data_IF_939763929214
#
_entry.id   IF_939763929214
#
_cell.length_a   1.000
_cell.length_b   1.000
_cell.length_c   1.000
_cell.angle_alpha   90.00
_cell.angle_beta   90.00
_cell.angle_gamma   90.00
#
_symmetry.space_group_name_H-M   'P 1'
#
loop_
_entity.id
_entity.type
_entity.pdbx_description
1 polymer ?
#
# COMPACT_ATOMS: atom_id res chain seq x y z
N UNK A 1 1.03 -2.31 16.40
CA UNK A 1 0.45 -2.13 15.13
C UNK A 1 1.50 -2.43 13.61
N UNK A 2 2.90 -2.47 13.56
CA UNK A 2 3.57 -2.46 12.58
C UNK A 2 3.58 -4.29 12.27
N UNK A 3 3.54 -4.67 13.47
CA UNK A 3 3.62 -6.22 13.42
C UNK A 3 2.15 -6.78 12.58
N UNK A 4 0.89 -6.09 12.86
CA UNK A 4 -0.14 -6.88 12.33
C UNK A 4 -0.15 -5.90 11.15
N UNK A 5 0.48 -4.72 10.44
CA UNK A 5 0.74 -5.03 9.11
C UNK A 5 1.49 -5.84 8.67
N UNK A 6 2.62 -6.10 8.88
CA UNK A 6 2.89 -7.43 8.19
C UNK A 6 2.45 -8.62 8.34
N UNK A 7 1.64 -8.91 9.08
CA UNK A 7 0.69 -10.07 9.41
C UNK A 7 -0.55 -10.06 8.04
N UNK A 8 -0.79 -8.84 8.30
CA UNK A 8 -1.76 -8.63 6.93
C UNK A 8 -1.39 -8.71 5.87
N UNK A 9 -0.59 -7.91 5.19
CA UNK A 9 0.23 -8.20 3.93
C UNK A 9 0.90 -9.48 3.82
N UNK A 10 1.30 -9.86 4.55
CA UNK A 10 1.52 -11.91 4.36
C UNK A 10 0.35 -12.77 3.77
N UNK A 11 -0.83 -12.14 4.77
CA UNK A 11 -1.54 -13.09 4.59
C UNK A 11 -2.10 -12.80 3.22
N UNK A 12 -2.33 -11.47 3.03
CA UNK A 12 -3.08 -11.15 1.84
C UNK A 12 -2.25 -11.55 0.49
N UNK A 13 -1.27 -11.44 0.71
CA UNK A 13 -0.10 -12.36 -0.56
C UNK A 13 0.03 -13.67 -0.75
N UNK A 14 -0.71 -14.05 0.28
CA UNK A 14 -0.37 -15.61 0.16
C UNK A 14 -2.32 -16.38 0.43
N UNK A 15 -2.65 -15.80 0.46
CA UNK A 15 -4.74 -15.79 0.21
C UNK A 15 -4.43 -16.58 -1.53
N UNK A 16 -5.25 -17.43 -1.68
CA UNK A 16 -5.70 -17.90 -2.63
C UNK A 16 -7.25 -17.46 -3.06
N UNK A 17 -7.87 -17.33 -2.57
CA UNK A 17 -9.28 -16.32 -2.25
C UNK A 17 -8.87 -14.97 -2.57
N UNK A 18 -9.46 -14.07 -3.64
CA UNK A 18 -8.99 -12.90 -3.98
C UNK A 18 -10.23 -12.39 -3.02
N UNK A 19 -11.14 -12.94 -2.63
CA UNK A 19 -11.71 -12.26 -1.87
C UNK A 19 -11.22 -11.87 -0.01
N UNK A 20 -10.76 -12.78 0.27
CA UNK A 20 -9.88 -13.25 1.19
C UNK A 20 -8.95 -11.80 1.35
N UNK A 21 -8.15 -11.94 0.00
CA UNK A 21 -7.10 -11.13 -0.12
C UNK A 21 -7.29 -9.90 -0.05
N UNK A 22 -8.27 -9.41 -0.74
CA UNK A 22 -8.52 -8.18 -0.54
C UNK A 22 -9.45 -7.04 0.52
N UNK A 23 -10.11 -8.41 1.52
CA UNK A 23 -10.65 -7.58 2.97
C UNK A 23 -9.06 -7.72 3.80
N UNK A 24 -8.14 -8.42 3.49
CA UNK A 24 -6.61 -8.31 4.30
C UNK A 24 -6.29 -7.36 3.83
N UNK A 25 -5.85 -6.66 2.42
CA UNK A 25 -5.30 -5.59 1.82
C UNK A 25 -6.24 -4.72 2.71
N UNK A 26 -7.60 -4.51 2.77
CA UNK A 26 -8.27 -3.23 2.92
C UNK A 26 -7.93 -3.23 4.43
N UNK A 27 -8.17 -3.68 5.50
CA UNK A 27 -7.39 -4.25 6.90
C UNK A 27 -6.27 -3.92 7.06
N UNK A 28 -5.22 -4.10 5.92
CA UNK A 28 -4.59 -3.62 6.11
C UNK A 28 -3.84 -1.57 5.39
N UNK A 29 -4.84 -1.10 4.78
CA UNK A 29 -4.85 0.07 4.62
C UNK A 29 -5.64 0.80 5.67
N UNK A 30 -6.33 0.05 6.86
CA UNK A 30 -7.08 0.59 7.88
C UNK A 30 -6.09 0.96 8.82
N UNK A 31 -5.30 -0.58 9.03
CA UNK A 31 -4.23 -0.07 10.21
C UNK A 31 -2.95 0.78 10.12
N UNK A 32 -3.18 0.92 8.34
CA UNK A 32 -1.90 2.13 7.67
C UNK A 32 -2.28 3.76 8.52
N UNK A 33 -3.68 3.74 8.11
CA UNK A 33 -4.03 5.15 8.29
C UNK A 33 -4.37 4.86 10.09
N UNK A 34 -4.55 4.45 11.10
CA UNK A 34 -4.56 4.47 12.19
C UNK A 34 -2.82 4.77 12.68
N UNK A 35 -2.03 4.04 11.78
CA UNK A 35 -0.53 4.32 12.06
C UNK A 35 -0.65 5.72 11.61
N UNK A 36 -0.71 6.52 10.41
CA UNK A 36 -0.41 7.67 10.33
C UNK A 36 -1.08 8.61 11.63
N UNK A 37 -2.85 8.54 11.95
CA UNK A 37 -3.32 9.19 13.07
C UNK A 37 -2.63 9.20 14.30
N UNK A 38 -2.02 7.76 14.54
CA UNK A 38 -1.36 7.70 15.23
C UNK A 38 0.08 8.46 16.18
N UNK A 39 0.41 8.50 15.02
CA UNK A 39 1.87 10.12 14.94
C UNK A 39 1.32 11.21 14.70
N UNK A 40 0.33 11.54 14.79
CA UNK A 40 -0.21 13.18 14.46
C UNK A 40 -0.54 13.28 12.65
N UNK A 41 -0.34 12.48 11.80
CA UNK A 41 -0.60 12.95 10.90
C UNK A 41 -2.14 12.76 10.36
N UNK A 42 -3.11 13.78 10.84
CA UNK A 42 -4.37 13.75 10.50
C UNK A 42 -4.79 13.51 9.05
N UNK A 43 -4.25 14.63 8.37
CA UNK A 43 -4.34 14.36 6.61
C UNK A 43 -3.51 13.18 6.27
N UNK A 44 -2.93 13.10 6.69
CA UNK A 44 -2.48 11.89 5.95
C UNK A 44 -3.15 10.38 6.24
N UNK A 45 -3.50 10.69 7.52
CA UNK A 45 -5.06 9.44 7.71
C UNK A 45 -6.41 9.32 7.12
N UNK A 46 -6.41 10.39 6.89
CA UNK A 46 -7.70 10.88 6.30
C UNK A 46 -7.93 9.93 4.64
N UNK A 47 -6.90 10.29 4.13
CA UNK A 47 -6.38 10.06 2.57
C UNK A 47 -6.23 8.73 2.80
N UNK A 48 -5.82 8.09 3.57
CA UNK A 48 -4.64 6.53 3.34
C UNK A 48 -6.75 5.73 3.83
N UNK A 49 -7.30 6.56 4.93
CA UNK A 49 -8.60 5.61 5.14
C UNK A 49 -9.42 5.70 4.38
N UNK A 50 -9.87 7.23 3.01
CA UNK A 50 -10.79 7.05 1.98
C UNK A 50 -10.16 5.99 0.61
N UNK A 51 -9.15 6.15 0.46
CA UNK A 51 -8.21 5.74 -1.03
C UNK A 51 -7.79 4.33 -0.77
N UNK A 52 -6.93 4.16 0.59
CA UNK A 52 -5.81 3.14 1.15
C UNK A 52 -7.30 2.17 1.25
N UNK A 53 -7.67 2.33 2.59
CA UNK A 53 -8.51 1.01 3.15
C UNK A 53 -10.34 1.41 2.09
N UNK A 54 -10.63 2.32 2.11
CA UNK A 54 -12.01 2.26 1.52
C UNK A 54 -12.04 2.28 0.04
N UNK A 55 -11.97 3.33 -0.95
CA UNK A 55 -11.80 3.22 -2.34
C UNK A 55 -11.17 1.67 -3.23
N UNK A 56 -9.89 1.45 -2.59
CA UNK A 56 -8.85 0.63 -3.35
C UNK A 56 -9.59 -1.20 -3.11
N UNK A 57 -10.38 -1.25 -1.99
CA UNK A 57 -11.33 -2.37 -1.94
C UNK A 57 -12.63 -2.55 -2.13
N UNK A 58 -13.50 -1.01 -2.43
CA UNK A 58 -14.69 -0.93 -3.56
C UNK A 58 -14.39 -1.23 -4.93
N UNK A 59 -13.21 -0.45 -5.49
CA UNK A 59 -12.67 -1.12 -6.84
C UNK A 59 -12.03 -2.94 -6.91
N UNK A 60 -11.58 -3.21 -6.29
CA UNK A 60 -11.34 -4.77 -6.10
C UNK A 60 -12.46 -5.52 -5.43
N UNK A 61 -13.31 -4.87 -5.14
CA UNK A 61 -14.45 -6.02 -5.06
C UNK A 61 -15.37 -5.89 -6.53
N UNK A 62 -15.26 -4.42 -7.18
CA UNK A 62 -15.97 -4.00 -8.05
C UNK A 62 -15.37 -5.23 -9.39
N UNK A 63 -14.03 -5.42 -9.61
CA UNK A 63 -13.26 -6.12 -10.33
C UNK A 63 -13.65 -7.52 -9.86
N UNK A 64 -13.11 -8.33 -9.04
CA UNK A 64 -14.11 -9.68 -8.31
C UNK A 64 -15.65 -9.85 -9.03
N UNK A 65 -16.18 -8.68 -8.94
CA UNK A 65 -17.56 -8.97 -9.41
C UNK A 65 -17.39 -9.91 -10.84
N UNK A 66 -16.78 -8.63 -11.64
CA UNK A 66 -16.49 -9.39 -13.24
C UNK A 66 -15.42 -10.48 -13.31
N UNK A 67 -14.55 -10.72 -12.84
CA UNK A 67 -13.55 -11.75 -12.91
C UNK A 67 -13.95 -12.91 -11.59
N UNK A 68 -12.70 -13.94 -11.52
CA UNK A 68 -13.21 -15.48 -10.92
C UNK A 68 -12.00 -14.84 -9.59
N UNK A 69 -12.84 -15.54 -8.42
CA UNK A 69 -12.49 -15.27 -7.25
C UNK A 69 -11.42 -16.15 -6.87
N UNK A 70 -10.72 -16.76 -7.52
CA UNK A 70 -9.16 -17.90 -7.67
C UNK A 70 -7.77 -17.38 -8.12
N UNK A 71 -6.94 -17.24 -7.53
CA UNK A 71 -5.99 -16.30 -8.40
C UNK A 71 -5.85 -17.78 -9.72
N UNK A 72 -5.04 -17.41 -10.39
CA UNK A 72 -4.93 -17.79 -11.50
C UNK A 72 -3.00 -18.09 -11.98
N UNK A 73 -2.57 -18.97 -12.03
CA UNK A 73 -0.73 -19.11 -12.55
C UNK A 73 -0.70 -18.12 -13.24
N UNK A 74 0.27 -17.11 -12.87
CA UNK A 74 1.47 -16.25 -13.50
C UNK A 74 1.76 -16.78 -14.89
N UNK A 75 2.48 -16.14 -15.78
CA UNK A 75 3.42 -16.39 -16.52
C UNK A 75 4.74 -15.96 -16.19
N UNK A 76 5.46 -16.45 -16.32
CA UNK A 76 6.98 -16.83 -15.61
C UNK A 76 7.59 -15.59 -16.28
N UNK A 77 7.48 -15.04 -17.29
CA UNK A 77 7.74 -13.67 -17.90
C UNK A 77 7.11 -12.64 -17.21
N UNK A 78 5.53 -12.81 -16.40
CA UNK A 78 4.98 -11.19 -16.41
C UNK A 78 6.06 -11.47 -14.56
N UNK A 79 5.90 -12.40 -13.68
CA UNK A 79 6.29 -12.66 -12.30
C UNK A 79 7.85 -11.67 -12.50
N UNK A 80 8.97 -12.15 -13.31
CA UNK A 80 9.88 -11.21 -13.68
C UNK A 80 9.56 -9.82 -13.87
N UNK A 81 8.97 -9.61 -14.71
CA UNK A 81 8.79 -7.97 -15.22
C UNK A 81 8.24 -7.31 -13.41
N UNK A 82 6.76 -7.84 -12.88
CA UNK A 82 6.68 -7.72 -11.47
C UNK A 82 7.60 -7.39 -10.60
N UNK A 83 8.18 -8.39 -10.55
CA UNK A 83 9.66 -7.96 -9.55
C UNK A 83 10.59 -6.76 -10.01
N UNK A 84 11.11 -6.53 -11.20
CA UNK A 84 11.43 -5.26 -11.68
C UNK A 84 11.20 -4.26 -11.54
N UNK A 85 9.78 -3.92 -11.57
CA UNK A 85 8.90 -3.18 -11.55
C UNK A 85 8.82 -2.61 -10.07
N UNK A 86 8.99 -3.75 -9.76
CA UNK A 86 8.95 -3.61 -8.07
C UNK A 86 9.88 -2.94 -7.54
N UNK A 87 11.34 -3.73 -7.55
CA UNK A 87 12.18 -3.21 -7.54
C UNK A 87 12.76 -1.77 -7.81
N UNK A 88 12.32 -1.50 -9.01
CA UNK A 88 12.87 0.06 -9.90
C UNK A 88 12.13 0.96 -9.08
N UNK A 89 10.86 0.89 -8.35
CA UNK A 89 9.48 1.65 -7.95
C UNK A 89 10.50 1.92 -5.92
N UNK A 90 10.66 0.90 -5.88
CA UNK A 90 11.71 0.24 -4.26
C UNK A 90 13.18 1.61 -4.54
N UNK A 91 13.67 1.43 -5.69
CA UNK A 91 14.86 2.09 -5.61
C UNK A 91 14.65 3.62 -5.77
N UNK A 92 14.13 3.98 -6.58
CA UNK A 92 13.33 4.78 -6.81
C UNK A 92 13.06 5.92 -5.31
N UNK A 93 12.16 5.42 -4.88
CA UNK A 93 11.40 5.45 -3.85
C UNK A 93 12.23 5.96 -2.60
N UNK A 94 13.49 5.17 -2.15
CA UNK A 94 14.84 5.31 -1.65
C UNK A 94 15.46 6.44 -2.34
N UNK A 95 15.93 6.70 -2.97
CA UNK A 95 17.00 7.80 -3.80
C UNK A 95 16.09 8.81 -3.83
N UNK A 96 14.66 9.11 -3.82
CA UNK A 96 14.07 10.50 -3.28
C UNK A 96 14.12 10.77 -2.46
N UNK A 97 13.93 9.30 -1.44
CA UNK A 97 13.97 9.54 0.31
C UNK A 97 15.36 10.75 0.54
N UNK A 98 16.63 10.34 0.20
CA UNK A 98 18.03 11.03 0.05
C UNK A 98 17.96 12.30 -0.41
N UNK A 99 16.97 12.54 -1.20
CA UNK A 99 16.68 14.19 -1.81
C UNK A 99 15.64 14.90 -0.98
N UNK A 100 15.33 14.00 0.15
CA UNK A 100 14.59 15.59 0.92
C UNK A 100 15.91 16.36 1.98
N UNK A 101 15.28 17.55 2.09
CA UNK A 101 15.90 18.63 2.75
C UNK A 101 15.67 18.28 4.20
N UNK A 102 16.75 18.08 5.08
CA UNK A 102 17.03 17.99 6.25
C UNK A 102 15.97 19.01 7.28
N UNK A 103 15.49 17.79 7.78
CA UNK A 103 14.22 18.36 8.62
C UNK A 103 14.70 19.54 9.56
N UNK A 104 14.24 20.78 9.72
CA UNK A 104 14.43 22.22 9.63
C UNK A 104 15.33 22.85 9.47
N UNK A 105 15.63 22.63 8.34
CA UNK A 105 16.98 23.64 7.63
C UNK A 105 16.16 25.06 7.55
N UNK A 106 16.83 25.97 8.61
CA UNK A 106 16.15 27.11 8.11
C UNK A 106 16.62 28.33 6.70
N UNK A 107 17.26 27.12 5.84
CA UNK A 107 17.30 27.98 4.76
C UNK A 107 16.01 26.99 3.33
N UNK A 108 15.65 26.40 3.84
CA UNK A 108 14.27 25.52 3.01
C UNK A 108 13.24 27.10 3.25
N UNK A 109 12.82 27.24 1.83
CA UNK A 109 11.70 28.20 1.93
C UNK A 109 10.71 27.97 2.54
N UNK A 110 9.77 29.29 3.10
CA UNK A 110 8.89 28.52 4.07
C UNK A 110 7.67 28.45 2.63
N UNK A 111 7.41 26.90 3.23
CA UNK A 111 5.83 26.30 2.80
C UNK A 111 4.85 26.94 3.08
N UNK A 112 4.44 28.00 1.82
CA UNK A 112 3.06 28.61 2.13
C UNK A 112 1.50 27.85 1.71
#
# INVERSE_FOLDING_TARGET
MLVLLVLLAVVAVQMADLLLATLALGGYGFVMALTWAAIGAADVSFTEAVVGAGATTVFMLAALLRTTRRRSPAPARLRWVALGVCAAVGVGLIALTASLPPLGDPATPASV
#
